data_IF_385930614540
#
_entry.id   IF_385930614540
#
_cell.length_a   1.000
_cell.length_b   1.000
_cell.length_c   1.000
_cell.angle_alpha   90.00
_cell.angle_beta   90.00
_cell.angle_gamma   90.00
#
_symmetry.space_group_name_H-M   'P 1'
#
loop_
_entity.id
_entity.type
_entity.pdbx_description
1 polymer ?
#
# COMPACT_ATOMS: atom_id res chain seq x y z
N UNK A 1 11.24 18.38 -10.59
CA UNK A 1 12.41 18.87 -9.73
C UNK A 1 12.24 17.70 -8.45
N UNK A 2 13.54 16.91 -8.25
CA UNK A 2 14.00 16.03 -7.80
C UNK A 2 15.12 16.40 -7.00
N UNK A 3 15.59 16.08 -5.72
CA UNK A 3 16.79 16.57 -5.07
C UNK A 3 17.40 15.20 -4.62
N UNK A 4 18.58 15.07 -4.00
CA UNK A 4 19.22 13.60 -3.75
C UNK A 4 19.83 14.35 -1.92
N UNK A 5 19.05 13.32 -1.11
CA UNK A 5 19.59 13.33 0.33
C UNK A 5 19.94 12.56 1.17
N UNK A 6 21.40 12.37 1.62
CA UNK A 6 21.99 11.29 2.51
C UNK A 6 21.48 11.57 3.74
N UNK A 7 20.40 10.11 4.19
CA UNK A 7 20.32 10.45 5.35
C UNK A 7 21.16 9.16 6.42
N UNK A 8 22.37 9.73 6.76
CA UNK A 8 23.57 8.66 7.61
C UNK A 8 23.99 7.84 6.35
N UNK A 9 24.13 6.43 6.22
CA UNK A 9 24.58 5.76 4.92
C UNK A 9 23.33 5.23 4.15
N UNK A 10 21.82 5.36 4.18
CA UNK A 10 20.73 5.85 3.25
C UNK A 10 20.91 6.71 2.60
N UNK A 11 21.09 6.67 0.52
CA UNK A 11 20.94 7.44 0.22
C UNK A 11 19.20 7.68 -0.61
N UNK A 12 18.65 8.97 -0.56
CA UNK A 12 17.31 9.00 -0.79
C UNK A 12 17.06 10.44 -1.65
N UNK A 13 16.17 9.93 -3.01
CA UNK A 13 15.29 10.62 -3.47
C UNK A 13 14.21 11.01 -3.59
N UNK A 14 14.22 13.01 -3.40
CA UNK A 14 13.17 13.39 -2.46
C UNK A 14 12.37 14.41 -4.03
N UNK A 15 11.64 13.52 -4.45
CA UNK A 15 10.68 14.19 -5.54
C UNK A 15 9.50 15.51 -5.00
N UNK A 16 9.24 16.71 -5.70
CA UNK A 16 8.91 17.80 -5.00
C UNK A 16 7.87 18.32 -5.75
N UNK A 17 7.26 18.01 -7.04
CA UNK A 17 6.76 18.63 -7.87
C UNK A 17 5.30 17.10 -8.33
N UNK A 18 4.55 17.56 -8.58
CA UNK A 18 3.18 16.95 -8.76
C UNK A 18 3.42 15.34 -10.38
N UNK A 19 4.03 16.19 -11.20
CA UNK A 19 4.16 15.65 -12.59
C UNK A 19 5.40 14.63 -12.65
N UNK A 20 6.49 15.11 -12.11
CA UNK A 20 7.20 13.79 -11.81
C UNK A 20 6.79 12.86 -11.05
N UNK A 21 5.93 13.44 -9.93
CA UNK A 21 5.56 12.27 -8.82
C UNK A 21 4.53 11.50 -9.29
N UNK A 22 3.89 12.01 -9.97
CA UNK A 22 2.90 10.92 -10.59
C UNK A 22 3.18 10.34 -12.06
N UNK A 23 4.25 10.40 -12.21
CA UNK A 23 4.97 9.67 -13.50
C UNK A 23 5.72 8.39 -13.00
N UNK A 24 6.57 9.10 -12.15
CA UNK A 24 7.14 7.79 -10.93
C UNK A 24 6.28 6.48 -10.52
N UNK A 25 5.15 7.39 -9.82
CA UNK A 25 4.29 6.47 -9.01
C UNK A 25 3.15 5.32 -10.40
N UNK A 26 3.18 6.00 -11.36
CA UNK A 26 2.29 5.27 -12.44
C UNK A 26 3.49 3.77 -12.70
N UNK A 27 4.94 4.12 -12.74
CA UNK A 27 6.08 3.00 -13.27
C UNK A 27 6.39 1.99 -12.30
N UNK A 28 5.87 0.43 -12.72
CA UNK A 28 6.29 -0.43 -11.77
C UNK A 28 7.35 -0.54 -10.99
N UNK A 29 8.46 -0.32 -11.98
CA UNK A 29 10.06 -0.10 -11.27
C UNK A 29 10.16 0.80 -10.07
N UNK A 30 9.41 1.36 -9.33
CA UNK A 30 8.89 2.33 -7.97
C UNK A 30 8.11 2.00 -7.43
N UNK A 31 7.70 1.09 -7.33
CA UNK A 31 6.37 0.92 -6.47
C UNK A 31 6.73 -0.82 -5.16
N UNK A 32 8.37 -0.70 -5.67
CA UNK A 32 8.99 -1.23 -4.58
C UNK A 32 8.46 -0.75 -3.06
N UNK A 33 8.85 -1.41 -2.03
CA UNK A 33 8.98 -1.06 -0.53
C UNK A 33 10.23 -1.02 -0.27
N UNK A 34 11.22 -0.12 0.75
CA UNK A 34 12.43 0.10 1.11
C UNK A 34 12.44 -1.39 2.19
N UNK A 35 14.12 -2.09 1.99
CA UNK A 35 14.13 -2.88 3.06
C UNK A 35 14.14 -2.97 4.12
N UNK A 36 14.12 -1.67 4.77
CA UNK A 36 14.57 -0.88 5.79
C UNK A 36 13.16 -0.06 6.56
N UNK A 37 12.13 -1.01 6.16
CA UNK A 37 10.57 -0.56 6.64
C UNK A 37 10.74 -0.47 8.49
N UNK A 38 10.25 0.42 8.63
CA UNK A 38 10.01 1.17 10.06
C UNK A 38 9.13 -0.20 10.59
N UNK A 39 8.31 -0.24 9.79
CA UNK A 39 6.73 -1.67 10.56
C UNK A 39 7.85 -3.15 10.55
N UNK A 40 7.68 -3.44 12.01
CA UNK A 40 7.72 -4.80 12.41
C UNK A 40 7.26 -6.20 11.10
N UNK A 41 7.75 -6.34 10.51
CA UNK A 41 7.19 -7.53 9.69
C UNK A 41 7.02 -8.73 10.13
N UNK A 42 5.76 -9.27 10.20
CA UNK A 42 5.93 -10.82 10.56
C UNK A 42 6.46 -11.81 9.74
N UNK A 43 6.55 -13.27 10.58
CA UNK A 43 7.64 -13.91 10.11
C UNK A 43 7.14 -14.50 8.63
N UNK A 44 6.26 -14.82 8.52
CA UNK A 44 5.92 -15.03 7.19
C UNK A 44 5.19 -14.15 5.87
N UNK A 45 5.34 -13.27 6.21
CA UNK A 45 5.33 -11.60 5.57
C UNK A 45 6.94 -11.43 5.31
N UNK A 46 7.80 -11.95 5.65
CA UNK A 46 9.58 -11.88 5.06
C UNK A 46 9.78 -12.74 4.16
N UNK A 47 9.42 -14.51 4.70
CA UNK A 47 9.60 -15.66 3.86
C UNK A 47 8.86 -15.37 2.93
N UNK A 48 7.47 -15.12 2.41
CA UNK A 48 7.02 -15.41 1.39
C UNK A 48 7.31 -14.08 0.20
N UNK A 49 7.65 -13.18 0.99
CA UNK A 49 7.88 -11.42 0.15
C UNK A 49 7.14 -10.89 -0.21
N UNK A 50 6.03 -11.06 0.63
CA UNK A 50 4.39 -10.65 0.28
C UNK A 50 4.61 -9.17 0.14
N UNK A 51 5.56 -8.50 0.72
CA UNK A 51 5.72 -7.00 0.57
C UNK A 51 6.02 -6.46 -0.56
N UNK A 52 7.00 -7.47 -1.34
CA UNK A 52 7.00 -6.65 -2.91
C UNK A 52 6.96 -7.69 -3.78
N UNK A 53 7.16 -7.05 -5.56
CA UNK A 53 7.05 -7.99 -6.52
C UNK A 53 5.55 -8.71 -6.52
N UNK A 54 5.90 -9.97 -7.22
CA UNK A 54 4.41 -11.04 -7.72
C UNK A 54 3.71 -11.58 -6.37
N UNK A 55 4.18 -11.49 -5.23
CA UNK A 55 3.28 -12.23 -4.38
C UNK A 55 2.47 -10.98 -3.77
N UNK A 56 2.75 -10.09 -3.73
CA UNK A 56 2.26 -8.40 -3.42
C UNK A 56 1.22 -8.38 -4.05
N UNK A 57 1.54 -8.24 -5.38
CA UNK A 57 0.74 -8.05 -6.49
C UNK A 57 -0.62 -8.93 -6.42
N UNK A 58 -0.12 -10.24 -6.13
CA UNK A 58 -1.59 -11.53 -6.17
C UNK A 58 -2.07 -10.80 -5.41
N UNK A 59 -1.59 -10.98 -3.74
CA UNK A 59 -2.30 -10.53 -2.56
C UNK A 59 -2.86 -9.23 -2.81
N UNK A 60 -2.50 -8.09 -3.11
CA UNK A 60 -3.64 -6.84 -3.26
C UNK A 60 -4.36 -7.10 -4.27
N UNK A 61 -4.16 -7.85 -5.64
CA UNK A 61 -5.54 -8.28 -5.85
C UNK A 61 -6.39 -9.17 -5.54
N UNK A 62 -5.91 -10.10 -5.41
CA UNK A 62 -7.32 -11.16 -4.33
C UNK A 62 -7.86 -10.51 -2.99
N UNK A 63 -6.87 -9.86 -2.18
CA UNK A 63 -7.79 -8.73 -1.14
C UNK A 63 -9.14 -7.91 -1.56
N UNK A 64 -8.66 -7.07 -2.73
CA UNK A 64 -9.52 -6.01 -3.32
C UNK A 64 -10.84 -6.63 -3.97
N UNK A 65 -10.50 -7.94 -4.94
CA UNK A 65 -11.56 -8.72 -5.22
C UNK A 65 -12.76 -8.94 -4.39
N UNK A 66 -11.89 -9.78 -3.06
CA UNK A 66 -12.78 -10.26 -1.85
C UNK A 66 -13.33 -9.09 -1.09
N UNK A 67 -12.57 -7.75 -1.17
CA UNK A 67 -13.60 -6.50 -0.56
C UNK A 67 -14.37 -6.18 -1.48
N UNK A 68 -14.69 -6.42 -2.48
CA UNK A 68 -15.66 -6.14 -3.01
C UNK A 68 -16.80 -6.60 -3.58
N UNK A 69 -16.93 -8.56 -3.14
CA UNK A 69 -17.60 -9.18 -2.78
C UNK A 69 -18.16 -9.22 -2.00
N UNK A 70 -17.79 -9.28 -0.61
CA UNK A 70 -18.31 -8.34 0.46
C UNK A 70 -19.15 -7.34 0.84
N UNK A 71 -18.89 -6.38 -0.43
CA UNK A 71 -19.79 -5.41 -0.49
C UNK A 71 -18.98 -4.07 -0.54
N UNK A 72 -17.57 -3.95 -0.05
CA UNK A 72 -16.92 -2.41 0.05
C UNK A 72 -17.25 -1.67 -1.33
N UNK A 73 -17.78 -0.44 -0.97
CA UNK A 73 -17.51 0.65 -2.22
C UNK A 73 -18.91 0.23 -2.71
N UNK A 74 -20.25 -0.92 -2.08
CA UNK A 74 -21.24 -0.81 -2.73
C UNK A 74 -22.54 -0.33 -1.17
N UNK A 75 -23.68 -0.66 -1.89
CA UNK A 75 -24.90 0.00 -0.66
C UNK A 75 -24.78 -1.05 0.50
N UNK A 76 -24.30 -2.37 0.48
CA UNK A 76 -24.73 -3.09 1.56
C UNK A 76 -23.11 -2.90 2.47
N UNK A 77 -22.09 -2.31 1.99
CA UNK A 77 -21.20 -1.33 3.25
C UNK A 77 -21.37 -0.23 3.69
N UNK A 78 -22.45 0.67 3.30
CA UNK A 78 -23.25 1.61 3.86
C UNK A 78 -24.17 1.04 4.91
N UNK A 79 -25.19 0.00 4.93
CA UNK A 79 -26.04 -0.38 5.39
C UNK A 79 -25.14 -1.48 6.72
N UNK A 80 -24.59 -2.02 6.63
CA UNK A 80 -23.07 -2.68 7.79
C UNK A 80 -22.65 -1.65 8.61
N UNK A 81 -21.93 -0.52 8.33
CA UNK A 81 -21.30 1.09 8.62
C UNK A 81 -22.71 1.76 9.70
N UNK A 82 -23.66 1.55 9.14
CA UNK A 82 -24.82 2.31 9.66
C UNK A 82 -25.44 1.24 11.12
N UNK A 83 -25.19 0.34 10.86
CA UNK A 83 -25.89 -1.19 11.61
C UNK A 83 -24.65 -1.08 12.76
N UNK A 84 -23.51 -0.72 12.67
CA UNK A 84 -22.21 -0.56 13.63
C UNK A 84 -22.57 0.57 14.65
N UNK A 85 -23.04 1.77 13.76
CA UNK A 85 -23.35 3.22 14.84
C UNK A 85 -24.62 2.23 15.86
N UNK A 86 -25.22 2.19 15.33
CA UNK A 86 -26.48 1.78 16.28
C UNK A 86 -26.21 0.79 17.09
N UNK A 87 -25.21 -0.04 17.06
CA UNK A 87 -24.94 -1.10 18.37
C UNK A 87 -23.73 -0.07 18.81
N UNK A 88 -22.97 0.74 18.54
CA UNK A 88 -22.44 1.63 19.57
C UNK A 88 -23.29 2.25 20.51
N UNK A 89 -24.53 3.01 20.32
CA UNK A 89 -25.25 3.67 21.41
C UNK A 89 -26.35 2.96 22.24
#
# INVERSE_FOLDING_TARGET
MFGRLRLGSIDVVVITDFETTKEVFAKDAFMGRPPDSPFELGRETIEIGAINGKPWKHQRRFSLHMLRDLGFGKTRMEELIKVSYLFEL
#
